data_IF_594296364858
#
_entry.id   IF_594296364858
#
_cell.length_a   1.000
_cell.length_b   1.000
_cell.length_c   1.000
_cell.angle_alpha   90.00
_cell.angle_beta   90.00
_cell.angle_gamma   90.00
#
_symmetry.space_group_name_H-M   'P 1'
#
loop_
_entity.id
_entity.type
_entity.pdbx_description
1 polymer ?
#
# COMPACT_ATOMS: atom_id res chain seq x y z
N UNK A 1 34.65 1.18 -38.96
CA UNK A 1 34.73 0.02 -37.16
C UNK A 1 34.24 -1.01 -37.90
N UNK A 2 34.72 -2.14 -36.89
CA UNK A 2 34.96 -3.71 -37.43
C UNK A 2 33.40 -4.12 -37.34
N UNK A 3 33.06 -5.43 -38.03
CA UNK A 3 31.92 -5.67 -37.63
C UNK A 3 31.40 -6.42 -36.11
N UNK A 4 32.28 -6.74 -35.58
CA UNK A 4 32.70 -7.16 -34.38
C UNK A 4 32.31 -6.34 -33.46
N UNK A 5 32.58 -5.13 -33.26
CA UNK A 5 32.41 -3.59 -32.56
C UNK A 5 30.81 -3.47 -32.86
N UNK A 6 30.44 -3.82 -33.64
CA UNK A 6 29.03 -3.50 -34.04
C UNK A 6 27.81 -4.62 -33.16
N UNK A 7 28.48 -5.66 -33.58
CA UNK A 7 27.75 -7.00 -32.94
C UNK A 7 27.84 -7.12 -31.24
N UNK A 8 29.12 -6.25 -31.09
CA UNK A 8 28.78 -6.58 -29.64
C UNK A 8 28.21 -4.99 -28.80
N UNK A 9 27.88 -3.78 -29.48
CA UNK A 9 26.98 -2.66 -29.35
C UNK A 9 25.71 -3.68 -29.18
N UNK A 10 25.40 -3.90 -30.29
CA UNK A 10 23.72 -4.62 -30.43
C UNK A 10 23.93 -5.38 -29.24
N UNK A 11 24.47 -6.11 -28.57
CA UNK A 11 24.02 -7.48 -28.11
C UNK A 11 23.88 -6.17 -26.55
N UNK A 12 24.66 -5.50 -25.81
CA UNK A 12 24.77 -4.68 -24.86
C UNK A 12 23.35 -4.20 -24.75
N UNK A 13 23.02 -3.32 -26.25
CA UNK A 13 21.53 -2.44 -25.74
C UNK A 13 20.44 -3.73 -25.85
N UNK A 14 20.76 -4.49 -26.22
CA UNK A 14 19.34 -5.58 -26.67
C UNK A 14 19.42 -6.20 -24.87
N UNK A 15 20.39 -6.38 -23.80
CA UNK A 15 20.82 -6.74 -22.72
C UNK A 15 19.95 -5.76 -21.72
N UNK A 16 20.89 -4.41 -21.89
CA UNK A 16 20.17 -3.35 -21.55
C UNK A 16 18.10 -3.05 -21.55
N UNK A 17 17.94 -3.30 -22.63
CA UNK A 17 16.30 -3.01 -22.59
C UNK A 17 15.41 -4.12 -22.57
N UNK A 18 16.38 -5.43 -21.85
CA UNK A 18 15.34 -6.35 -21.16
C UNK A 18 15.41 -6.06 -19.87
N UNK A 19 16.73 -5.64 -19.04
CA UNK A 19 16.61 -5.26 -17.82
C UNK A 19 15.84 -4.01 -17.58
N UNK A 20 15.98 -3.15 -18.41
CA UNK A 20 14.79 -1.42 -18.28
C UNK A 20 13.40 -2.45 -18.19
N UNK A 21 12.77 -3.20 -19.17
CA UNK A 21 11.36 -3.73 -19.40
C UNK A 21 11.29 -4.76 -17.43
N UNK A 22 12.25 -5.54 -17.50
CA UNK A 22 12.27 -5.70 -15.80
C UNK A 22 12.62 -4.82 -15.00
N UNK A 23 12.90 -3.79 -14.88
CA UNK A 23 12.36 -2.64 -14.01
C UNK A 23 11.23 -1.62 -14.30
N UNK A 24 11.04 -1.70 -14.98
CA UNK A 24 9.82 -1.04 -15.26
C UNK A 24 8.57 -1.84 -14.39
N UNK A 25 8.61 -3.62 -14.98
CA UNK A 25 7.54 -4.33 -14.34
C UNK A 25 7.92 -4.39 -12.64
N UNK A 26 9.09 -4.24 -12.26
CA UNK A 26 9.53 -4.33 -10.54
C UNK A 26 8.80 -2.62 -10.18
N UNK A 27 8.85 -1.61 -10.87
CA UNK A 27 8.49 -0.31 -10.58
C UNK A 27 7.20 -0.37 -10.56
N UNK A 28 6.43 -1.09 -11.51
CA UNK A 28 5.01 -1.26 -11.45
C UNK A 28 4.29 -2.03 -10.79
N UNK A 29 5.00 -2.82 -9.71
CA UNK A 29 4.56 -3.11 -8.05
C UNK A 29 4.85 -2.06 -6.94
N UNK A 30 5.57 -0.82 -7.20
CA UNK A 30 5.44 0.27 -6.43
C UNK A 30 4.55 1.48 -6.52
N UNK A 31 3.81 0.83 -7.00
CA UNK A 31 2.45 1.90 -7.56
C UNK A 31 1.51 1.83 -5.95
N UNK A 32 2.36 2.95 -5.14
CA UNK A 32 1.81 3.13 -3.85
C UNK A 32 2.70 3.98 -2.82
N UNK A 33 3.96 3.90 -3.45
CA UNK A 33 4.98 4.26 -2.25
C UNK A 33 5.34 6.00 -2.46
N UNK A 34 4.35 6.82 -3.18
CA UNK A 34 4.59 7.89 -3.46
C UNK A 34 3.90 8.77 -2.92
N UNK A 35 2.93 8.43 -1.91
CA UNK A 35 1.87 9.51 -1.74
C UNK A 35 2.39 9.77 -0.10
N UNK A 36 2.96 9.10 0.72
CA UNK A 36 3.43 8.94 2.39
C UNK A 36 4.68 9.06 1.80
N UNK A 37 6.11 10.26 1.88
CA UNK A 37 7.42 9.80 1.45
C UNK A 37 8.11 9.78 2.63
N UNK A 38 7.36 9.41 3.86
CA UNK A 38 7.79 8.92 5.17
C UNK A 38 7.64 7.37 4.99
N UNK A 39 6.96 6.99 4.76
CA UNK A 39 6.30 5.83 4.70
C UNK A 39 5.15 5.38 5.86
N UNK A 40 3.98 4.91 5.37
CA UNK A 40 2.79 4.33 6.55
C UNK A 40 2.76 3.62 7.49
N UNK A 41 1.98 3.05 7.17
CA UNK A 41 2.27 1.74 8.37
C UNK A 41 3.37 0.79 8.25
N UNK A 42 3.65 0.37 7.10
CA UNK A 42 4.84 -0.11 6.34
C UNK A 42 5.80 -0.15 7.21
N UNK A 43 6.28 1.44 7.51
CA UNK A 43 6.92 2.18 8.53
C UNK A 43 6.83 1.51 10.32
N UNK A 44 5.74 1.40 10.67
CA UNK A 44 5.27 1.08 11.93
C UNK A 44 6.21 -0.33 12.26
N UNK A 45 5.76 -0.92 10.72
CA UNK A 45 6.11 -2.49 10.74
C UNK A 45 7.11 -2.77 10.61
N UNK A 46 7.78 -2.19 9.77
CA UNK A 46 9.51 -2.29 9.63
C UNK A 46 10.55 -2.03 11.43
N UNK A 47 9.75 -1.11 11.82
CA UNK A 47 10.25 -0.70 12.94
C UNK A 47 10.34 -1.63 13.90
N UNK A 48 9.13 -2.53 13.79
CA UNK A 48 8.72 -3.70 14.88
C UNK A 48 9.84 -4.71 14.13
N UNK A 49 9.89 -5.18 13.10
CA UNK A 49 10.78 -6.05 12.61
C UNK A 49 12.11 -6.04 13.30
N UNK A 50 12.72 -4.61 13.14
CA UNK A 50 13.88 -3.97 13.67
C UNK A 50 14.39 -4.69 14.62
N UNK A 51 13.04 -4.67 15.54
CA UNK A 51 13.47 -4.76 17.31
C UNK A 51 12.59 -6.30 17.52
N UNK A 52 12.74 -7.29 16.50
CA UNK A 52 12.07 -8.55 16.23
C UNK A 52 10.62 -8.53 17.04
N UNK A 53 10.14 -7.89 17.27
CA UNK A 53 8.62 -7.85 17.43
C UNK A 53 7.63 -8.85 16.82
N UNK A 54 7.07 -9.62 17.20
CA UNK A 54 5.90 -10.11 16.44
C UNK A 54 4.21 -9.65 16.62
N UNK A 55 4.19 -8.47 17.82
CA UNK A 55 3.44 -7.99 17.66
C UNK A 55 3.64 -6.36 17.89
N UNK A 56 2.69 -5.48 17.27
CA UNK A 56 2.85 -4.12 17.19
C UNK A 56 1.37 -3.64 17.28
N UNK A 57 1.21 -2.04 17.57
CA UNK A 57 0.07 -1.50 17.28
C UNK A 57 0.38 -0.22 16.54
N UNK A 58 -0.16 0.21 16.45
CA UNK A 58 -0.50 1.88 15.11
C UNK A 58 -1.65 2.59 15.19
N UNK A 59 -1.31 4.01 15.51
CA UNK A 59 -2.41 4.78 15.50
C UNK A 59 -2.17 5.16 13.25
N UNK A 60 -3.10 5.35 13.03
CA UNK A 60 -3.15 5.97 11.83
C UNK A 60 -2.80 7.81 12.09
N UNK A 61 -3.39 8.55 13.48
CA UNK A 61 -2.90 9.78 13.58
C UNK A 61 -1.67 9.93 13.94
N UNK A 62 -1.09 9.20 14.47
CA UNK A 62 0.33 9.08 14.36
C UNK A 62 1.17 9.32 13.81
N UNK A 63 0.93 8.24 12.54
CA UNK A 63 1.81 7.76 11.34
C UNK A 63 1.34 8.33 10.08
N UNK A 64 0.18 9.31 9.47
CA UNK A 64 -0.47 9.84 8.48
C UNK A 64 -0.58 11.51 8.76
N UNK A 65 -0.08 11.70 10.17
CA UNK A 65 -0.68 13.40 10.49
C UNK A 65 -1.98 13.15 11.07
N UNK A 66 -2.27 14.40 11.75
CA UNK A 66 -3.51 15.02 12.68
C UNK A 66 -4.46 15.42 11.79
N UNK A 67 -4.12 15.58 10.42
CA UNK A 67 -5.04 16.10 9.37
C UNK A 67 -6.19 15.10 9.28
N UNK A 68 -5.95 13.59 9.21
CA UNK A 68 -6.96 12.73 8.59
C UNK A 68 -7.75 12.12 10.38
N UNK A 69 -8.80 12.19 10.03
CA UNK A 69 -10.15 12.11 10.57
C UNK A 69 -10.48 10.27 11.28
N UNK A 70 -10.06 9.86 9.99
CA UNK A 70 -11.10 8.74 10.06
C UNK A 70 -9.99 7.87 8.62
N UNK A 71 -10.10 6.51 8.94
CA UNK A 71 -9.30 5.52 8.38
C UNK A 71 -10.32 4.53 7.84
N UNK A 72 -10.54 3.78 6.65
CA UNK A 72 -11.26 3.11 6.13
C UNK A 72 -10.38 2.22 5.45
N UNK A 73 -10.55 0.86 5.72
CA UNK A 73 -9.80 -0.36 4.89
C UNK A 73 -10.82 -1.04 3.83
N UNK A 74 -9.80 -1.11 2.72
CA UNK A 74 -10.57 -1.13 1.40
C UNK A 74 -9.81 -2.62 1.00
N UNK A 75 -10.69 -3.55 0.69
CA UNK A 75 -10.11 -5.05 0.82
C UNK A 75 -10.04 -5.18 -0.76
N UNK A 76 -10.00 -6.52 -1.03
CA UNK A 76 -9.87 -6.66 -2.92
C UNK A 76 -11.40 -7.13 -2.87
N UNK A 77 -11.55 -6.92 -4.34
CA UNK A 77 -12.48 -7.04 -5.31
C UNK A 77 -13.74 -6.04 -4.55
N UNK A 78 -13.41 -4.76 -3.96
CA UNK A 78 -13.89 -3.43 -3.97
C UNK A 78 -14.04 -2.36 -4.56
N UNK A 79 -15.41 -2.17 -5.13
CA UNK A 79 -15.33 -1.10 -6.33
C UNK A 79 -15.23 0.26 -5.39
N UNK A 80 -14.55 1.54 -6.01
CA UNK A 80 -14.38 2.57 -5.23
C UNK A 80 -15.79 3.41 -5.80
N UNK A 81 -16.63 3.22 -6.52
CA UNK A 81 -18.08 3.41 -6.35
C UNK A 81 -18.98 2.88 -4.88
N UNK A 82 -18.59 1.67 -5.20
CA UNK A 82 -18.98 0.96 -3.90
C UNK A 82 -19.14 1.76 -2.89
N UNK A 83 -17.91 2.02 -2.81
CA UNK A 83 -16.60 2.53 -1.39
C UNK A 83 -17.31 3.79 -0.99
N UNK A 84 -17.32 5.25 -2.25
CA UNK A 84 -17.91 6.05 -1.91
C UNK A 84 -19.35 5.86 -1.33
N UNK A 85 -20.25 5.12 -1.91
CA UNK A 85 -21.37 4.87 -1.25
C UNK A 85 -21.70 4.60 0.42
N UNK A 86 -20.53 3.70 0.48
CA UNK A 86 -20.88 2.93 1.85
C UNK A 86 -20.28 4.72 2.97
N UNK A 87 -19.13 5.18 2.19
CA UNK A 87 -18.57 5.62 3.52
C UNK A 87 -19.15 7.37 3.06
N UNK A 88 -19.81 8.07 2.17
CA UNK A 88 -20.37 8.82 1.84
C UNK A 88 -19.08 10.25 1.26
N UNK A 89 -18.02 9.68 1.01
CA UNK A 89 -17.02 10.58 0.42
C UNK A 89 -17.45 11.08 -0.70
N UNK A 90 -17.25 12.32 -1.27
CA UNK A 90 -17.57 13.05 -2.05
C UNK A 90 -17.21 12.58 -3.74
N UNK A 91 -16.17 12.19 -3.46
CA UNK A 91 -14.96 11.80 -4.06
C UNK A 91 -14.34 10.78 -4.13
N UNK A 92 -13.95 10.01 -5.27
CA UNK A 92 -12.79 8.82 -5.12
C UNK A 92 -11.30 9.32 -4.75
N UNK A 93 -11.09 8.30 -3.61
CA UNK A 93 -10.56 8.67 -2.79
C UNK A 93 -8.60 9.30 -3.75
N UNK A 94 -7.71 9.82 -3.62
CA UNK A 94 -6.72 10.36 -4.15
C UNK A 94 -5.43 8.53 -4.59
N UNK A 95 -4.95 8.15 -5.47
CA UNK A 95 -3.87 6.82 -5.31
C UNK A 95 -5.24 5.09 -4.99
N UNK A 96 -6.20 5.67 -4.80
CA UNK A 96 -7.45 4.79 -4.82
C UNK A 96 -7.62 3.94 -6.46
N UNK A 97 -7.33 2.79 -7.08
CA UNK A 97 -8.03 1.85 -8.17
C UNK A 97 -9.29 1.85 -8.57
N UNK A 98 -9.80 1.99 -9.79
CA UNK A 98 -10.90 1.66 -9.68
C UNK A 98 -11.68 0.23 -9.07
N UNK A 99 -10.83 -0.68 -9.19
CA UNK A 99 -11.03 -1.83 -8.53
C UNK A 99 -9.74 -2.85 -8.05
N UNK A 100 -9.91 -2.99 -6.60
CA UNK A 100 -9.28 -3.21 -5.74
C UNK A 100 -8.57 -4.56 -6.22
N UNK A 101 -7.27 -5.51 -6.40
CA UNK A 101 -6.34 -6.49 -7.28
C UNK A 101 -6.81 -7.35 -5.95
N UNK A 102 -6.88 -8.82 -5.89
CA UNK A 102 -6.83 -9.80 -5.13
C UNK A 102 -5.52 -9.81 -4.17
N UNK A 103 -4.89 -9.12 -4.76
CA UNK A 103 -3.06 -9.32 -3.96
C UNK A 103 -3.04 -7.61 -2.92
N UNK A 104 -3.85 -7.03 -3.30
CA UNK A 104 -3.69 -5.64 -2.90
C UNK A 104 -4.78 -5.14 -1.98
N UNK A 105 -4.82 -4.53 -0.76
CA UNK A 105 -5.50 -3.81 -0.06
C UNK A 105 -5.13 -2.35 0.37
N UNK A 106 -5.64 -1.51 0.68
CA UNK A 106 -5.67 -0.29 0.84
C UNK A 106 -6.37 0.45 2.13
N UNK A 107 -5.51 1.68 3.19
CA UNK A 107 -5.83 2.35 3.75
C UNK A 107 -6.20 3.52 3.33
N UNK A 108 -7.75 4.16 3.20
CA UNK A 108 -8.63 5.38 2.91
C UNK A 108 -8.03 5.84 4.16
N UNK A 109 -7.31 6.88 3.94
CA UNK A 109 -7.72 8.03 4.58
C UNK A 109 -8.51 9.49 4.42
N UNK A 110 -9.25 9.70 5.49
CA UNK A 110 -10.17 11.15 5.04
C UNK A 110 -10.02 12.15 6.13
N UNK A 111 -10.09 13.15 5.76
CA UNK A 111 -9.90 14.73 6.23
C UNK A 111 -10.87 15.34 6.78
N UNK A 112 -11.23 16.14 7.54
CA UNK A 112 -12.62 17.12 7.95
C UNK A 112 -13.32 17.52 6.99
N UNK A 113 -12.46 18.01 6.05
CA UNK A 113 -13.58 18.71 4.99
C UNK A 113 -13.94 17.08 4.14
N UNK A 114 -13.55 16.01 4.17
CA UNK A 114 -14.20 15.04 3.35
C UNK A 114 -13.05 14.72 2.35
N UNK A 115 -12.17 15.51 2.27
CA UNK A 115 -11.05 15.11 0.73
C UNK A 115 -10.12 13.54 1.64
N UNK A 116 -10.22 13.10 0.75
CA UNK A 116 -9.19 11.09 1.09
C UNK A 116 -8.48 10.90 0.09
N UNK A 117 -7.41 10.48 0.48
CA UNK A 117 -5.83 9.56 -0.15
C UNK A 117 -6.49 8.18 0.40
N UNK A 118 -5.37 7.39 -0.35
CA UNK A 118 -5.45 5.83 -0.59
C UNK A 118 -4.12 5.16 -0.07
N UNK A 119 -3.45 5.05 0.85
CA UNK A 119 -2.39 4.24 1.15
C UNK A 119 -2.58 2.28 0.62
N UNK A 120 -1.51 2.50 0.15
CA UNK A 120 -1.63 0.86 -0.83
C UNK A 120 -0.19 -0.24 -0.19
N UNK A 121 -1.10 -1.03 0.22
CA UNK A 121 -0.08 -2.37 0.22
C UNK A 121 -0.55 -3.70 -0.33
N UNK A 122 0.52 -4.21 -0.55
CA UNK A 122 0.86 -5.89 -0.76
C UNK A 122 0.38 -6.45 0.04
N UNK A 123 -0.57 -7.79 0.51
CA UNK A 123 -1.63 -8.24 1.11
C UNK A 123 -0.63 -9.16 1.47
N UNK A 124 0.56 -9.87 1.24
CA UNK A 124 1.50 -10.76 1.02
C UNK A 124 3.03 -9.93 1.83
N UNK A 125 2.54 -8.75 2.05
CA UNK A 125 3.44 -8.31 3.51
C UNK A 125 2.57 -7.12 4.55
N UNK A 126 1.14 -6.87 4.39
CA UNK A 126 0.80 -6.37 5.16
C UNK A 126 -1.27 -6.15 4.33
N UNK A 127 -1.68 -7.57 5.35
CA UNK A 127 -3.45 -7.70 4.98
C UNK A 127 -3.87 -7.02 6.29
N UNK A 128 -4.43 -5.91 6.06
CA UNK A 128 -5.47 -5.05 6.73
C UNK A 128 -7.01 -5.88 6.77
N UNK A 129 -6.78 -7.10 5.55
CA UNK A 129 -8.38 -7.58 5.32
C UNK A 129 -8.84 -9.22 5.69
N UNK A 130 -7.69 -9.25 6.75
CA UNK A 130 -7.05 -10.61 7.44
C UNK A 130 -8.68 -11.13 8.22
N UNK A 131 -9.03 -10.34 8.89
CA UNK A 131 -10.14 -10.53 10.08
C UNK A 131 -11.69 -9.87 9.24
N UNK A 132 -11.40 -9.44 7.73
CA UNK A 132 -12.38 -9.89 7.16
C UNK A 132 -12.82 -7.47 7.08
N UNK A 133 -14.39 -7.24 6.49
CA UNK A 133 -14.28 -6.34 6.04
C UNK A 133 -14.52 -5.37 7.57
N UNK A 134 -13.91 -4.10 7.90
CA UNK A 134 -13.75 -3.36 9.03
C UNK A 134 -14.93 -2.05 8.75
N UNK A 135 -15.60 -1.71 9.75
CA UNK A 135 -16.32 -0.40 9.32
C UNK A 135 -14.72 1.03 9.72
N UNK A 136 -15.35 2.17 8.70
CA UNK A 136 -14.87 2.99 9.15
C UNK A 136 -14.39 3.15 10.55
N UNK A 137 -13.39 3.80 11.04
CA UNK A 137 -12.82 3.88 12.53
C UNK A 137 -12.04 5.52 12.61
N UNK A 138 -12.25 5.74 13.54
CA UNK A 138 -10.94 6.80 13.86
C UNK A 138 -9.46 7.01 13.92
N UNK A 139 -8.94 7.80 13.34
CA UNK A 139 -7.65 7.99 13.03
C UNK A 139 -6.72 7.64 14.15
N UNK A 140 -7.30 8.21 15.19
CA UNK A 140 -7.07 8.45 16.89
C UNK A 140 -6.86 6.67 17.06
N UNK A 141 -7.82 5.53 16.86
CA UNK A 141 -7.54 4.28 17.07
C UNK A 141 -6.58 3.60 17.02
N UNK A 142 -6.13 2.87 18.22
CA UNK A 142 -4.88 1.89 18.05
C UNK A 142 -5.21 0.21 16.77
N UNK A 143 -4.92 0.90 15.98
CA UNK A 143 -4.65 -0.76 15.33
C UNK A 143 -3.42 -1.70 15.59
N UNK A 144 -4.22 -2.85 16.31
CA UNK A 144 -3.43 -3.97 16.17
C UNK A 144 -2.42 -4.75 15.56
N UNK A 145 -1.56 -4.99 15.54
CA UNK A 145 -0.84 -5.86 14.04
C UNK A 145 -0.43 -7.47 14.87
N UNK A 146 -0.38 -8.23 13.82
CA UNK A 146 0.48 -9.45 14.31
C UNK A 146 1.22 -10.28 13.30
N UNK A 147 2.62 -10.69 13.36
CA UNK A 147 3.15 -11.48 12.43
C UNK A 147 2.26 -12.86 12.50
N UNK A 148 2.33 -13.17 11.09
CA UNK A 148 1.85 -14.67 11.00
C UNK A 148 3.17 -16.16 10.58
N UNK A 149 3.00 -17.23 10.81
CA UNK A 149 3.64 -18.17 11.13
C UNK A 149 4.50 -17.73 9.52
N UNK A 150 3.75 -17.03 8.52
CA UNK A 150 4.49 -16.94 7.20
C UNK A 150 4.64 -15.68 6.89
N UNK A 151 5.64 -15.26 8.20
CA UNK A 151 6.16 -14.11 7.94
C UNK A 151 5.51 -12.78 7.56
N UNK A 152 4.37 -12.60 7.04
CA UNK A 152 3.60 -11.14 6.40
C UNK A 152 2.54 -10.53 8.19
N UNK A 153 2.63 -9.41 7.80
CA UNK A 153 1.69 -9.13 9.04
C UNK A 153 0.11 -8.92 8.44
N UNK A 154 -0.59 -8.60 9.69
CA UNK A 154 -2.04 -8.68 9.67
C UNK A 154 -2.65 -8.14 10.87
N UNK A 155 -3.93 -7.44 10.37
CA UNK A 155 -4.41 -6.61 11.56
C UNK A 155 -5.08 -7.85 12.42
N UNK A 156 -4.49 -7.43 13.65
CA UNK A 156 -4.97 -8.54 14.96
C UNK A 156 -6.06 -8.26 15.30
N UNK A 157 -7.06 -8.85 15.76
CA UNK A 157 -9.11 -9.22 16.20
C UNK A 157 -9.31 -10.05 16.23
#
# INVERSE_FOLDING_TARGET
MSKTLKTFAGIVIALFAVAMIGLVALAGRAVGADQFPDGGLERAIAAAEEENLNVTAASPYDIYGEEFVAGVPVCPGTDSQQLMQLTGLPEKPEGLPEEISENENYLVLVREDGSSVADGFDRASLDLCAVGVMPPFSSAAILPFAKTEEGNWVLAG
#
